data_IF_860487849137
#
_entry.id   IF_860487849137
#
_cell.length_a   1.000
_cell.length_b   1.000
_cell.length_c   1.000
_cell.angle_alpha   90.00
_cell.angle_beta   90.00
_cell.angle_gamma   90.00
#
_symmetry.space_group_name_H-M   'P 1'
#
loop_
_entity.id
_entity.type
_entity.pdbx_description
1 polymer ?
#
# COMPACT_ATOMS: atom_id res chain seq x y z
N UNK A 1 23.23 11.89 -18.00
CA UNK A 1 22.04 12.40 -18.10
C UNK A 1 22.46 13.80 -18.17
N UNK A 2 22.36 15.07 -18.55
CA UNK A 2 22.59 16.34 -17.70
C UNK A 2 21.55 16.40 -16.60
N UNK A 3 21.68 17.00 -15.65
CA UNK A 3 20.72 17.51 -14.83
C UNK A 3 20.28 18.70 -14.88
N UNK A 4 18.95 19.20 -15.02
CA UNK A 4 18.10 20.41 -15.00
C UNK A 4 17.52 20.63 -14.47
N UNK A 5 17.36 21.86 -13.66
CA UNK A 5 16.32 22.80 -13.23
C UNK A 5 15.41 22.70 -13.82
N UNK A 6 13.72 22.43 -12.86
CA UNK A 6 12.74 22.11 -13.44
C UNK A 6 11.36 22.44 -12.16
N UNK A 7 10.92 23.47 -12.81
CA UNK A 7 9.45 23.64 -11.89
C UNK A 7 8.38 22.81 -12.12
N UNK A 8 7.48 22.61 -11.34
CA UNK A 8 6.32 21.53 -11.40
C UNK A 8 5.37 21.87 -9.90
N UNK A 9 4.54 21.02 -10.00
CA UNK A 9 3.75 20.88 -8.65
C UNK A 9 3.61 19.55 -8.48
N UNK A 10 3.32 18.65 -7.09
CA UNK A 10 3.00 17.54 -7.17
C UNK A 10 1.68 17.69 -6.52
N UNK A 11 0.59 16.69 -6.41
CA UNK A 11 -0.85 16.43 -5.91
C UNK A 11 -0.68 14.83 -5.31
N UNK A 12 -1.14 14.54 -3.67
CA UNK A 12 -1.28 13.20 -3.41
C UNK A 12 -2.83 13.31 -2.94
N UNK A 13 -3.31 11.86 -3.53
CA UNK A 13 -4.51 11.73 -3.92
C UNK A 13 -4.64 10.25 -3.24
N UNK A 14 -5.42 10.69 -2.32
CA UNK A 14 -5.93 8.97 -1.79
C UNK A 14 -6.53 8.29 -2.70
N UNK A 15 -6.62 6.97 -2.50
CA UNK A 15 -7.20 6.03 -4.01
C UNK A 15 -8.62 5.31 -3.03
N UNK A 16 -9.15 4.87 -3.97
CA UNK A 16 -10.43 4.25 -3.46
C UNK A 16 -10.22 2.94 -3.68
N UNK A 17 -9.59 1.96 -2.67
CA UNK A 17 -9.58 0.68 -2.60
C UNK A 17 -11.08 -0.30 -2.42
N UNK A 18 -10.83 -1.11 -2.81
CA UNK A 18 -12.13 -2.16 -2.62
C UNK A 18 -12.51 -2.09 -1.22
N UNK A 19 -13.51 -2.53 -1.02
CA UNK A 19 -14.26 -2.56 0.29
C UNK A 19 -14.57 -3.85 1.42
N UNK A 20 -13.67 -4.92 -0.04
CA UNK A 20 -13.30 -6.10 0.58
C UNK A 20 -12.68 -7.03 0.46
N UNK A 21 -11.81 -7.39 1.03
CA UNK A 21 -10.62 -8.65 0.76
C UNK A 21 -10.85 -9.67 -0.51
N UNK A 22 -10.02 -9.42 -1.49
CA UNK A 22 -9.69 -10.30 -2.35
C UNK A 22 -9.05 -11.49 -2.13
N UNK A 23 -9.16 -12.76 -2.73
CA UNK A 23 -8.30 -13.90 -2.98
C UNK A 23 -7.48 -13.66 -3.78
N UNK A 24 -6.18 -13.98 -3.56
CA UNK A 24 -5.27 -13.98 -4.78
C UNK A 24 -5.64 -14.91 -5.91
N UNK A 25 -5.45 -14.59 -7.09
CA UNK A 25 -5.75 -15.59 -8.17
C UNK A 25 -4.63 -16.85 -8.22
N UNK A 26 -4.58 -18.32 -8.43
CA UNK A 26 -3.71 -18.92 -8.09
C UNK A 26 -3.71 -19.32 -9.73
N UNK A 27 -4.56 -18.96 -10.59
CA UNK A 27 -4.83 -19.86 -12.22
C UNK A 27 -4.36 -17.92 -12.97
N UNK A 28 -4.42 -18.72 -14.19
CA UNK A 28 -4.12 -17.04 -15.50
C UNK A 28 -5.78 -16.20 -15.52
N UNK A 29 -5.50 -15.36 -15.53
CA UNK A 29 -6.76 -14.59 -16.09
C UNK A 29 -7.36 -15.12 -17.39
N UNK A 30 -8.37 -15.77 -17.47
CA UNK A 30 -8.99 -15.89 -19.08
C UNK A 30 -9.57 -14.73 -19.59
N UNK A 31 -8.70 -15.13 -20.64
CA UNK A 31 -9.26 -13.89 -21.52
C UNK A 31 -10.80 -13.03 -22.10
N UNK A 32 -11.44 -14.12 -22.02
CA UNK A 32 -12.94 -13.65 -22.23
C UNK A 32 -13.29 -14.44 -20.84
N UNK A 33 -14.32 -13.68 -19.91
CA UNK A 33 -15.27 -13.87 -19.02
C UNK A 33 -16.70 -14.50 -19.88
N UNK A 34 -16.85 -15.64 -19.08
CA UNK A 34 -18.55 -16.47 -19.47
C UNK A 34 -19.55 -16.06 -18.60
N UNK A 35 -18.99 -15.25 -17.39
CA UNK A 35 -20.07 -14.82 -16.83
C UNK A 35 -19.82 -13.50 -16.87
N UNK A 36 -21.30 -12.62 -16.72
CA UNK A 36 -21.33 -11.51 -15.93
C UNK A 36 -20.56 -10.58 -14.56
N UNK A 37 -20.41 -9.44 -14.49
CA UNK A 37 -18.99 -9.37 -13.30
C UNK A 37 -20.57 -10.26 -12.03
N UNK A 38 -21.82 -9.32 -11.95
CA UNK A 38 -22.49 -9.52 -10.92
C UNK A 38 -23.03 -11.04 -10.48
N UNK A 39 -23.13 -11.96 -12.00
CA UNK A 39 -23.21 -13.19 -11.42
C UNK A 39 -21.95 -14.19 -11.10
N UNK A 40 -20.54 -13.58 -11.15
CA UNK A 40 -19.54 -14.05 -11.57
C UNK A 40 -19.49 -13.79 -9.10
N UNK A 41 -19.78 -12.69 -9.05
CA UNK A 41 -19.38 -12.17 -7.35
C UNK A 41 -20.61 -13.10 -6.82
N UNK A 42 -21.99 -13.52 -7.58
CA UNK A 42 -22.38 -14.21 -6.99
C UNK A 42 -22.32 -15.59 -6.55
N UNK A 43 -21.66 -16.29 -7.67
CA UNK A 43 -20.85 -17.82 -6.91
C UNK A 43 -19.64 -17.40 -6.70
N UNK A 44 -19.02 -16.62 -6.83
CA UNK A 44 -17.28 -16.31 -6.29
C UNK A 44 -17.27 -14.84 -5.77
N UNK A 45 -17.60 -14.88 -4.05
CA UNK A 45 -18.04 -13.02 -3.48
C UNK A 45 -16.51 -12.68 -3.47
N UNK A 46 -15.53 -13.54 -3.12
CA UNK A 46 -14.01 -13.15 -3.27
C UNK A 46 -13.06 -13.57 -4.04
N UNK A 47 -13.55 -13.85 -5.01
CA UNK A 47 -12.50 -13.71 -5.78
C UNK A 47 -12.17 -12.48 -7.12
N UNK A 48 -11.37 -12.54 -7.78
CA UNK A 48 -10.73 -11.56 -8.62
C UNK A 48 -11.71 -11.83 -10.11
N UNK A 49 -12.60 -10.52 -10.44
CA UNK A 49 -12.97 -10.71 -11.96
C UNK A 49 -11.71 -9.98 -12.56
N UNK A 50 -11.84 -9.21 -12.15
CA UNK A 50 -10.61 -8.21 -13.32
C UNK A 50 -9.54 -8.16 -12.25
N UNK A 51 -8.97 -6.76 -12.15
CA UNK A 51 -8.00 -6.25 -11.62
C UNK A 51 -8.10 -5.42 -9.92
N UNK A 52 -9.62 -5.63 -9.13
CA UNK A 52 -9.51 -5.18 -8.24
C UNK A 52 -8.76 -4.77 -7.26
N UNK A 53 -8.09 -5.83 -6.76
CA UNK A 53 -6.28 -5.83 -6.45
C UNK A 53 -5.40 -5.00 -7.05
N UNK A 54 -5.54 -4.51 -8.06
CA UNK A 54 -4.33 -3.54 -8.51
C UNK A 54 -3.99 -2.35 -8.24
N UNK A 55 -3.73 -1.72 -6.99
CA UNK A 55 -3.62 -0.40 -6.49
C UNK A 55 -3.16 0.72 -7.83
N UNK A 56 -2.51 0.14 -8.69
CA UNK A 56 -2.23 1.08 -9.96
C UNK A 56 -3.51 1.35 -11.05
N UNK A 57 -4.32 0.65 -10.71
CA UNK A 57 -5.99 1.17 -11.34
C UNK A 57 -6.84 1.58 -10.38
N UNK A 58 -6.74 1.73 -9.33
CA UNK A 58 -8.01 2.31 -8.26
C UNK A 58 -7.77 3.75 -8.63
N UNK A 59 -9.01 4.29 -9.09
CA UNK A 59 -9.44 5.37 -8.84
C UNK A 59 -8.85 6.53 -7.74
N UNK A 60 -8.50 7.88 -8.33
CA UNK A 60 -8.39 8.63 -7.25
C UNK A 60 -9.54 9.23 -6.99
N UNK A 61 -9.86 9.41 -5.47
CA UNK A 61 -10.76 9.65 -4.34
C UNK A 61 -10.33 11.27 -3.96
N UNK A 62 -9.52 11.72 -3.31
CA UNK A 62 -9.85 12.51 -2.80
C UNK A 62 -8.04 13.32 -2.65
N UNK A 63 -7.84 14.46 -2.96
CA UNK A 63 -6.69 15.43 -3.58
C UNK A 63 -6.87 15.65 -1.90
N UNK A 64 -5.42 15.53 -1.00
CA UNK A 64 -5.32 15.38 -0.03
C UNK A 64 -4.21 16.75 0.41
N UNK A 65 -3.14 16.73 -0.76
CA UNK A 65 -2.27 17.86 -0.72
C UNK A 65 -1.86 18.14 -1.97
N UNK A 66 -1.38 19.60 -2.55
CA UNK A 66 -1.01 19.93 -3.94
C UNK A 66 -0.01 21.00 -2.99
N UNK A 67 1.14 21.12 -3.85
CA UNK A 67 2.54 21.67 -3.99
C UNK A 67 3.23 21.88 -4.65
N UNK A 68 4.02 23.49 -5.35
CA UNK A 68 4.35 23.53 -6.21
C UNK A 68 6.04 23.24 -5.72
N UNK A 69 6.73 22.76 -6.49
CA UNK A 69 8.34 22.64 -6.71
C UNK A 69 9.35 23.28 -7.39
N UNK A 70 10.51 23.16 -7.13
CA UNK A 70 11.62 23.88 -7.93
C UNK A 70 12.76 22.94 -7.60
N UNK A 71 13.14 22.61 -8.22
CA UNK A 71 14.03 21.76 -8.60
C UNK A 71 15.57 22.42 -7.97
N UNK A 72 15.63 24.10 -8.96
CA UNK A 72 16.82 24.36 -8.60
C UNK A 72 17.41 25.11 -7.57
N UNK A 73 16.07 25.37 -6.59
CA UNK A 73 15.69 25.85 -5.19
C UNK A 73 16.09 24.46 -4.21
N UNK A 74 15.22 23.08 -4.72
CA UNK A 74 14.86 22.22 -3.05
C UNK A 74 14.89 21.04 -4.10
N UNK A 75 15.49 19.83 -3.85
CA UNK A 75 15.38 18.64 -4.38
C UNK A 75 14.59 17.34 -3.05
N UNK A 76 14.54 18.30 -2.11
CA UNK A 76 13.97 16.92 -0.85
C UNK A 76 12.56 17.70 -0.25
N UNK A 77 11.78 17.43 0.00
CA UNK A 77 10.86 17.76 0.70
C UNK A 77 10.15 16.99 1.81
N UNK A 78 10.24 17.35 3.00
CA UNK A 78 9.53 16.62 4.11
C UNK A 78 8.28 17.24 4.62
N UNK A 79 7.48 15.96 4.05
CA UNK A 79 6.40 15.65 4.47
C UNK A 79 5.54 15.10 5.90
N UNK A 80 6.62 15.10 6.75
CA UNK A 80 6.29 14.26 7.65
C UNK A 80 5.22 15.21 8.54
N UNK A 81 4.87 16.41 8.47
CA UNK A 81 3.84 16.89 9.23
C UNK A 81 2.10 16.59 8.76
N UNK A 82 2.59 16.64 7.26
CA UNK A 82 0.77 16.42 6.35
C UNK A 82 0.64 14.95 6.10
N UNK A 83 1.42 14.04 6.48
CA UNK A 83 1.32 12.47 6.52
C UNK A 83 0.84 12.10 8.21
N UNK A 84 1.01 13.36 9.19
CA UNK A 84 -0.05 12.72 10.67
C UNK A 84 -1.33 13.21 10.15
N UNK A 85 -1.55 14.08 9.38
CA UNK A 85 -3.17 14.21 8.97
C UNK A 85 -4.36 13.46 8.27
N UNK A 86 -3.26 12.53 7.48
CA UNK A 86 -3.69 11.60 6.72
C UNK A 86 -4.40 10.48 7.55
N UNK A 87 -5.35 9.79 6.11
CA UNK A 87 -6.33 8.78 7.10
C UNK A 87 -5.59 7.45 6.84
N UNK A 88 -5.28 6.44 7.17
CA UNK A 88 -5.04 5.06 6.48
C UNK A 88 -5.76 4.65 5.15
N UNK A 89 -4.31 3.91 4.60
CA UNK A 89 -4.98 4.07 2.89
C UNK A 89 -4.02 3.49 2.00
N UNK A 90 -4.34 3.99 1.37
CA UNK A 90 -3.34 3.84 -0.22
C UNK A 90 -3.30 5.21 -1.18
N UNK A 91 -2.29 5.84 -1.33
CA UNK A 91 -2.40 7.42 -2.00
C UNK A 91 -1.08 7.02 -3.03
N UNK A 92 -1.32 7.62 -3.83
CA UNK A 92 -0.93 8.03 -5.20
C UNK A 92 -0.28 9.41 -5.13
N UNK A 93 1.26 9.73 -5.06
CA UNK A 93 1.82 11.14 -5.33
C UNK A 93 2.27 10.96 -6.83
N UNK A 94 1.45 12.24 -7.39
CA UNK A 94 1.31 12.53 -9.03
C UNK A 94 2.74 13.52 -9.29
N UNK A 95 3.80 13.55 -9.33
CA UNK A 95 4.58 15.03 -10.15
C UNK A 95 4.64 15.28 -11.23
N UNK A 96 4.24 16.37 -11.77
CA UNK A 96 3.70 17.15 -13.11
C UNK A 96 4.67 18.37 -13.35
N UNK A 97 5.76 18.07 -14.55
CA UNK A 97 6.33 19.73 -14.67
C UNK A 97 6.76 19.11 -16.46
N UNK A 98 7.28 20.55 -16.84
CA UNK A 98 7.36 20.68 -18.09
C UNK A 98 9.24 19.95 -18.89
N UNK A 99 9.53 19.88 -20.05
CA UNK A 99 11.08 19.57 -19.77
C UNK A 99 11.35 21.12 -20.67
N UNK A 100 12.40 20.74 -21.09
CA UNK A 100 12.72 21.95 -21.76
C UNK A 100 12.25 22.42 -23.47
N UNK A 101 11.71 21.47 -23.89
CA UNK A 101 10.84 21.39 -25.04
C UNK A 101 9.62 22.02 -24.91
N UNK A 102 9.04 22.14 -23.33
CA UNK A 102 7.69 22.49 -23.38
C UNK A 102 6.23 21.32 -22.94
N UNK A 103 7.32 19.96 -23.55
CA UNK A 103 6.39 18.65 -22.91
C UNK A 103 6.18 18.49 -21.66
N UNK A 104 4.71 18.17 -21.35
CA UNK A 104 4.75 17.74 -20.03
C UNK A 104 5.05 16.09 -19.39
N UNK A 105 5.97 16.04 -18.96
CA UNK A 105 6.43 15.05 -17.83
C UNK A 105 5.73 14.87 -16.59
N UNK A 106 5.26 13.36 -16.35
CA UNK A 106 4.68 12.69 -15.49
C UNK A 106 5.13 11.65 -14.73
N UNK A 107 5.40 11.52 -13.26
CA UNK A 107 5.80 11.16 -12.31
C UNK A 107 4.45 10.09 -11.51
N UNK A 108 4.24 8.90 -11.23
CA UNK A 108 4.20 8.44 -9.87
C UNK A 108 4.63 7.65 -8.87
N UNK A 109 4.12 8.11 -7.68
CA UNK A 109 4.87 6.79 -6.58
C UNK A 109 3.35 6.35 -5.70
N UNK A 110 3.71 5.05 -5.55
CA UNK A 110 2.50 4.95 -4.71
C UNK A 110 3.11 4.35 -3.43
N UNK A 111 2.26 4.84 -2.04
CA UNK A 111 2.76 5.00 -0.66
C UNK A 111 1.13 4.58 -0.63
N UNK A 112 1.90 3.41 1.06
CA UNK A 112 0.39 3.13 2.03
C UNK A 112 0.86 3.73 3.28
N UNK A 113 -0.02 4.47 3.66
CA UNK A 113 -0.05 5.39 5.07
C UNK A 113 -1.15 4.49 5.82
N UNK A 114 -0.47 4.75 7.44
CA UNK A 114 -1.00 3.49 8.27
C UNK A 114 -0.82 3.98 9.96
N UNK A 115 -1.31 4.09 10.62
CA UNK A 115 -1.29 4.50 11.72
C UNK A 115 -1.10 3.79 12.91
N UNK A 116 0.08 3.16 13.37
CA UNK A 116 0.49 1.87 14.44
C UNK A 116 -0.43 1.70 15.53
N UNK A 117 -1.16 2.92 16.07
CA UNK A 117 -2.03 3.55 17.47
C UNK A 117 -3.29 3.16 17.19
N UNK A 118 -3.86 2.85 16.34
CA UNK A 118 -5.09 2.61 15.49
C UNK A 118 -5.60 1.20 15.06
N UNK A 119 -6.38 0.63 15.20
CA UNK A 119 -6.97 -0.78 14.28
C UNK A 119 -7.54 -0.63 13.10
N UNK A 120 -7.37 -0.01 12.72
CA UNK A 120 -7.54 0.38 10.53
C UNK A 120 -6.43 0.05 9.72
N UNK A 121 -6.96 -1.02 8.78
CA UNK A 121 -5.92 -1.66 7.92
C UNK A 121 -6.15 -0.63 6.60
N UNK A 122 -4.66 -0.17 6.29
CA UNK A 122 -4.45 0.68 5.39
C UNK A 122 -4.60 0.11 4.00
N UNK A 123 -4.74 -1.19 3.75
CA UNK A 123 -4.91 -2.00 2.63
C UNK A 123 -5.70 -3.21 2.80
N UNK A 124 -6.99 -3.49 1.84
CA UNK A 124 -7.78 -4.47 2.06
C UNK A 124 -7.50 -5.71 1.42
N UNK A 125 -6.87 -6.35 2.42
CA UNK A 125 -5.86 -7.48 2.02
C UNK A 125 -5.81 -8.66 3.16
N UNK A 126 -5.92 -9.60 2.75
CA UNK A 126 -5.91 -11.10 3.40
C UNK A 126 -4.66 -10.86 4.92
N UNK A 127 -3.66 -10.34 3.74
CA UNK A 127 -2.20 -10.20 4.71
C UNK A 127 -1.40 -8.99 4.64
N UNK A 128 -1.86 -8.04 5.56
CA UNK A 128 -0.72 -6.89 5.37
C UNK A 128 0.35 -7.23 6.55
N UNK A 129 1.62 -7.44 5.98
CA UNK A 129 2.87 -6.98 6.59
C UNK A 129 3.65 -6.03 6.62
N UNK A 130 3.79 -5.14 7.92
CA UNK A 130 5.31 -4.44 7.89
C UNK A 130 6.02 -4.61 8.91
N UNK A 131 7.33 -4.47 8.63
CA UNK A 131 8.86 -4.31 9.72
C UNK A 131 9.82 -2.81 8.97
N UNK A 132 9.67 -2.71 9.53
CA UNK A 132 10.72 -0.88 9.26
C UNK A 132 12.65 -1.05 9.71
N UNK A 133 12.59 -2.27 9.78
CA UNK A 133 14.12 -2.66 9.98
C UNK A 133 14.33 -4.10 9.50
N UNK A 134 14.73 -3.91 8.06
CA UNK A 134 15.22 -6.16 7.78
C UNK A 134 16.44 -6.16 8.50
N UNK A 135 16.73 -5.83 8.85
CA UNK A 135 18.07 -5.90 9.48
C UNK A 135 18.59 -5.38 10.62
N UNK A 136 18.76 -6.38 11.76
CA UNK A 136 19.36 -6.56 12.87
C UNK A 136 20.26 -6.89 13.48
N UNK A 137 20.97 -5.91 15.03
CA UNK A 137 22.53 -7.03 15.30
C UNK A 137 21.93 -7.58 16.50
N UNK A 138 22.69 -8.52 16.72
CA UNK A 138 22.34 -9.70 18.09
C UNK A 138 21.76 -8.71 19.55
N UNK A 139 20.61 -9.32 19.92
CA UNK A 139 19.96 -8.85 20.81
C UNK A 139 19.01 -7.25 20.76
N UNK A 140 19.06 -6.75 19.44
CA UNK A 140 18.27 -5.71 19.26
C UNK A 140 16.65 -6.22 18.67
N UNK A 141 15.49 -5.58 19.49
CA UNK A 141 14.88 -5.74 19.04
C UNK A 141 13.90 -5.98 17.53
N UNK A 142 13.37 -6.66 16.86
CA UNK A 142 12.18 -5.81 15.61
C UNK A 142 11.08 -6.20 15.79
N UNK A 143 10.79 -4.97 15.52
CA UNK A 143 8.93 -4.48 15.47
C UNK A 143 8.69 -5.07 14.28
N UNK A 144 7.35 -5.48 14.29
CA UNK A 144 6.50 -5.57 12.87
C UNK A 144 4.83 -5.35 13.45
N UNK A 145 4.38 -5.33 12.45
CA UNK A 145 2.89 -4.94 12.58
C UNK A 145 2.24 -6.03 11.55
N UNK A 146 1.52 -6.97 11.50
CA UNK A 146 0.83 -7.92 11.03
C UNK A 146 -0.97 -7.44 11.15
N UNK A 147 -1.69 -7.40 9.98
CA UNK A 147 -3.09 -7.29 9.98
C UNK A 147 -3.74 -7.98 8.91
N UNK A 148 -4.94 -8.26 8.77
CA UNK A 148 -5.82 -8.80 8.07
C UNK A 148 -7.27 -8.04 7.83
N UNK A 149 -7.91 -7.92 6.60
CA UNK A 149 -9.08 -7.19 6.36
C UNK A 149 -9.79 -8.26 6.66
N UNK A 150 -9.95 -9.32 7.03
CA UNK A 150 -11.33 -10.35 7.75
C UNK A 150 -11.04 -10.32 8.59
N UNK A 151 -12.19 -10.07 9.54
CA UNK A 151 -12.42 -10.25 10.91
C UNK A 151 -12.12 -11.35 11.68
N UNK A 152 -11.86 -12.10 13.11
CA UNK A 152 -11.67 -13.34 13.05
C UNK A 152 -10.31 -14.31 12.65
N UNK A 153 -9.22 -13.77 12.23
CA UNK A 153 -8.52 -14.48 11.80
C UNK A 153 -7.17 -15.32 12.68
N UNK A 154 -6.36 -16.64 12.87
CA UNK A 154 -5.75 -16.94 13.48
C UNK A 154 -4.05 -16.74 12.55
N UNK A 155 -3.53 -16.37 13.35
CA UNK A 155 -2.03 -16.70 12.93
C UNK A 155 -1.25 -17.40 13.79
N UNK A 156 -0.77 -18.13 13.14
CA UNK A 156 0.64 -19.19 13.29
C UNK A 156 1.58 -17.65 13.16
N UNK A 157 2.61 -17.72 14.28
CA UNK A 157 3.96 -17.23 13.93
C UNK A 157 5.02 -18.13 14.03
N UNK A 158 6.19 -18.40 13.34
CA UNK A 158 7.28 -19.11 13.72
C UNK A 158 8.28 -18.63 13.35
N UNK A 159 9.46 -18.68 14.52
CA UNK A 159 10.59 -18.20 14.47
C UNK A 159 11.31 -19.64 14.17
N UNK A 160 12.11 -19.28 13.21
CA UNK A 160 13.77 -20.18 12.83
C UNK A 160 14.62 -19.49 12.86
N UNK A 161 15.91 -20.36 13.00
CA UNK A 161 17.41 -19.83 13.21
C UNK A 161 17.72 -21.35 12.59
N UNK A 162 18.69 -21.03 11.56
CA UNK A 162 19.65 -21.88 11.36
C UNK A 162 18.96 -23.36 10.87
N UNK A 163 17.64 -22.79 10.05
CA UNK A 163 16.59 -23.82 10.31
C UNK A 163 16.29 -24.76 10.92
N UNK A 164 16.00 -24.62 12.26
CA UNK A 164 15.95 -24.98 13.16
C UNK A 164 14.31 -23.90 13.82
N UNK A 165 13.18 -24.80 14.23
CA UNK A 165 11.74 -23.92 14.76
C UNK A 165 12.47 -23.44 16.23
N UNK A 166 12.77 -22.08 16.52
CA UNK A 166 13.07 -21.63 17.75
C UNK A 166 11.98 -21.24 18.56
N UNK A 167 10.73 -20.81 18.30
CA UNK A 167 9.05 -20.39 18.94
C UNK A 167 8.47 -21.08 17.54
N UNK A 168 6.91 -21.29 18.40
CA UNK A 168 5.48 -21.14 17.36
C UNK A 168 5.06 -20.50 18.30
N UNK A 169 3.72 -19.69 17.90
CA UNK A 169 2.75 -18.97 18.50
C UNK A 169 1.85 -18.95 17.72
N UNK A 170 0.42 -19.19 17.90
CA UNK A 170 -1.34 -18.88 17.85
C UNK A 170 -1.50 -17.73 18.43
N UNK A 171 -1.67 -16.64 17.16
CA UNK A 171 -2.89 -16.18 18.03
C UNK A 171 -4.07 -15.20 17.25
N UNK A 172 -5.09 -15.23 17.81
CA UNK A 172 -6.13 -14.69 17.29
C UNK A 172 -6.22 -13.16 16.96
N UNK A 173 -6.10 -12.59 16.00
CA UNK A 173 -6.03 -11.22 15.63
C UNK A 173 -6.74 -10.45 14.92
N UNK A 174 -7.52 -9.46 15.43
CA UNK A 174 -7.93 -8.00 14.92
C UNK A 174 -7.07 -7.36 15.05
N UNK A 175 -6.32 -6.62 13.69
CA UNK A 175 -5.75 -5.87 14.05
C UNK A 175 -4.73 -5.71 15.17
N UNK A 176 -3.30 -6.36 15.42
CA UNK A 176 -2.42 -6.14 16.84
C UNK A 176 -0.84 -5.66 15.59
N UNK A 177 -0.78 -4.82 16.49
CA UNK A 177 0.95 -4.59 16.85
C UNK A 177 1.53 -5.62 17.58
N UNK A 178 2.26 -6.24 17.64
CA UNK A 178 3.19 -6.85 18.37
C UNK A 178 4.62 -6.26 18.61
N UNK A 179 5.39 -5.76 19.88
CA UNK A 179 6.21 -5.69 20.13
C UNK A 179 7.56 -6.77 20.20
#
# INVERSE_FOLDING_TARGET
>A
GVKENTKGNFAIYKLKQPNKVYRSRLWQQADRHSLTKEDYYTTFPNDLYADENNKYKWEKETKVLDKAFDTGLKTDYDLSAEFKSFKPGVYVIEANCKDKFGEDIKAFSYITVFNKNNNEIPEQTADWFYYPKTMAEPGEKVNYILASGYSNVNYLFEFEHQGKLVSSKTELASMKSNE
#
